data_IF_480052277389
#
_entry.id   IF_480052277389
#
_cell.length_a   1.000
_cell.length_b   1.000
_cell.length_c   1.000
_cell.angle_alpha   90.00
_cell.angle_beta   90.00
_cell.angle_gamma   90.00
#
_symmetry.space_group_name_H-M   'P 1'
#
loop_
_entity.id
_entity.type
_entity.pdbx_description
1 polymer ?
#
# COMPACT_ATOMS: atom_id res chain seq x y z
N UNK A 1 -24.81 23.03 40.03
CA UNK A 1 -23.38 23.61 40.22
C UNK A 1 -22.54 22.98 40.99
N UNK A 2 -21.86 21.71 40.70
CA UNK A 2 -21.21 20.70 41.19
C UNK A 2 -20.12 21.52 41.16
N UNK A 3 -19.59 22.26 42.30
CA UNK A 3 -17.91 22.64 42.76
C UNK A 3 -17.97 21.72 43.16
N UNK A 4 -16.46 21.13 42.35
CA UNK A 4 -15.54 20.15 42.86
C UNK A 4 -14.22 20.65 43.41
N UNK A 5 -14.16 20.44 44.54
CA UNK A 5 -12.75 20.97 45.39
C UNK A 5 -11.22 20.67 44.93
N UNK A 6 -10.78 21.93 44.22
CA UNK A 6 -9.50 21.64 43.20
C UNK A 6 -8.55 20.73 43.43
N UNK A 7 -8.85 20.19 44.88
CA UNK A 7 -7.58 18.45 45.29
C UNK A 7 -8.86 17.39 44.41
N UNK A 8 -9.56 17.46 44.29
CA UNK A 8 -10.80 16.18 43.23
C UNK A 8 -10.84 16.59 41.53
N UNK A 9 -10.63 17.50 41.38
CA UNK A 9 -10.15 18.09 40.06
C UNK A 9 -9.19 17.49 39.49
N UNK A 10 -8.46 17.94 40.25
CA UNK A 10 -6.86 17.58 39.91
C UNK A 10 -6.92 16.40 39.82
N UNK A 11 -7.07 14.84 40.80
CA UNK A 11 -6.99 13.79 40.84
C UNK A 11 -8.13 13.17 39.68
N UNK A 12 -9.35 14.14 39.38
CA UNK A 12 -9.92 13.58 38.12
C UNK A 12 -9.45 13.84 36.66
N UNK A 13 -8.87 14.69 36.91
CA UNK A 13 -7.79 14.80 35.57
C UNK A 13 -6.68 14.15 35.81
N UNK A 14 -6.25 14.04 36.16
CA UNK A 14 -4.66 12.46 36.70
C UNK A 14 -5.31 11.64 36.50
N UNK A 15 -6.47 10.84 36.58
CA UNK A 15 -7.11 9.49 36.31
C UNK A 15 -7.26 9.55 34.76
N UNK A 16 -8.11 10.69 34.44
CA UNK A 16 -8.34 10.36 32.91
C UNK A 16 -7.26 10.68 32.08
N UNK A 17 -6.17 11.32 32.44
CA UNK A 17 -4.53 11.45 31.75
C UNK A 17 -4.07 9.65 31.64
N UNK A 18 -4.34 9.18 32.96
CA UNK A 18 -3.79 7.72 33.28
C UNK A 18 -4.34 6.79 32.32
N UNK A 19 -5.87 7.44 33.04
CA UNK A 19 -6.91 6.13 31.81
C UNK A 19 -6.52 5.98 30.60
N UNK A 20 -6.57 7.32 29.67
CA UNK A 20 -6.33 7.45 28.18
C UNK A 20 -5.56 6.62 27.43
N UNK A 21 -3.81 6.96 28.60
CA UNK A 21 -2.29 6.57 28.30
C UNK A 21 -2.91 4.96 27.87
N UNK A 22 -3.06 4.75 29.45
CA UNK A 22 -3.39 2.70 29.79
C UNK A 22 -4.48 2.15 28.55
N UNK A 23 -5.11 2.96 27.69
CA UNK A 23 -5.92 2.06 27.08
C UNK A 23 -5.08 2.13 25.71
N UNK A 24 -4.36 2.89 25.18
CA UNK A 24 -3.50 3.37 24.03
C UNK A 24 -2.52 2.76 24.10
N UNK A 25 -1.79 2.22 25.16
CA UNK A 25 -0.46 1.40 25.56
C UNK A 25 -1.57 0.20 25.67
N UNK A 26 -2.34 -0.30 26.09
CA UNK A 26 -3.22 -1.28 26.23
C UNK A 26 -3.20 -2.20 24.87
N UNK A 27 -4.33 -1.05 23.98
CA UNK A 27 -4.24 -1.52 22.35
C UNK A 27 -3.00 -1.78 21.88
N UNK A 28 -1.72 -0.94 22.02
CA UNK A 28 -0.73 -0.94 21.49
C UNK A 28 -0.18 -2.66 21.91
N UNK A 29 -0.20 -2.87 23.28
CA UNK A 29 0.39 -4.12 23.53
C UNK A 29 -0.55 -5.43 22.88
N UNK A 30 -1.80 -4.86 23.39
CA UNK A 30 -2.85 -6.31 22.68
C UNK A 30 -2.32 -7.10 21.38
N UNK A 31 -2.28 -5.39 20.29
CA UNK A 31 -1.94 -5.48 18.99
C UNK A 31 -0.73 -6.88 18.55
N UNK A 32 0.39 -6.01 19.56
CA UNK A 32 1.37 -6.87 19.59
C UNK A 32 1.81 -8.44 20.13
N UNK A 33 0.89 -8.61 20.72
CA UNK A 33 1.11 -9.51 21.43
C UNK A 33 0.82 -11.50 21.04
N UNK A 34 1.71 -12.22 21.15
CA UNK A 34 1.41 -13.72 20.48
C UNK A 34 2.12 -13.55 19.01
N UNK A 35 1.69 -14.11 18.08
CA UNK A 35 1.94 -14.48 16.72
C UNK A 35 1.17 -13.19 16.18
N UNK A 36 2.14 -12.22 15.62
CA UNK A 36 1.41 -10.99 14.24
C UNK A 36 0.53 -12.23 13.24
N UNK A 37 -0.70 -11.55 12.87
CA UNK A 37 -1.44 -11.61 11.65
C UNK A 37 -0.37 -12.34 10.49
N UNK A 38 0.54 -11.33 10.20
CA UNK A 38 1.63 -11.53 9.07
C UNK A 38 2.52 -10.32 9.67
N UNK A 39 3.70 -10.84 8.62
CA UNK A 39 5.37 -10.49 8.51
C UNK A 39 5.88 -10.13 7.23
N UNK A 40 5.61 -8.97 6.57
CA UNK A 40 6.13 -8.47 5.35
C UNK A 40 7.56 -8.05 5.55
N UNK A 41 8.23 -8.57 4.43
CA UNK A 41 10.16 -7.94 4.01
C UNK A 41 9.70 -6.85 2.83
N UNK A 42 9.74 -6.07 3.48
CA UNK A 42 9.44 -4.73 2.89
C UNK A 42 10.52 -3.92 2.13
N UNK A 43 10.83 -3.54 0.65
CA UNK A 43 12.26 -2.37 0.37
C UNK A 43 11.73 -1.24 -0.09
N UNK A 44 12.37 -0.26 -0.26
CA UNK A 44 12.41 0.91 -0.71
C UNK A 44 11.31 0.96 -2.33
N UNK A 45 11.20 -0.38 -2.49
CA UNK A 45 9.91 0.22 -3.97
C UNK A 45 8.67 -0.27 -3.01
N UNK A 46 8.00 -0.59 -2.17
CA UNK A 46 7.16 -0.41 -0.91
C UNK A 46 7.10 0.71 -0.04
N UNK A 47 8.33 1.17 0.18
CA UNK A 47 8.07 2.24 1.02
C UNK A 47 8.65 3.36 0.59
N UNK A 48 8.25 4.52 0.91
CA UNK A 48 8.94 6.11 0.75
C UNK A 48 8.70 6.92 1.84
N UNK A 49 9.38 8.12 2.24
CA UNK A 49 8.92 8.85 3.16
C UNK A 49 7.83 9.40 3.33
N UNK A 50 6.99 9.47 4.01
CA UNK A 50 6.01 10.67 3.62
C UNK A 50 6.10 11.93 3.46
N UNK A 51 5.45 12.76 3.23
CA UNK A 51 5.79 13.83 2.96
C UNK A 51 5.43 14.98 4.32
N UNK A 52 7.11 15.54 4.96
CA UNK A 52 7.45 15.87 5.98
C UNK A 52 6.50 17.71 5.70
N UNK A 53 5.63 17.81 6.31
CA UNK A 53 4.71 19.45 5.66
C UNK A 53 5.67 20.62 6.39
N UNK A 54 5.43 21.87 5.94
CA UNK A 54 6.24 22.82 5.40
C UNK A 54 6.62 23.45 6.94
N UNK A 55 6.71 22.53 7.94
CA UNK A 55 6.58 22.68 9.57
C UNK A 55 7.54 21.96 10.11
N UNK A 56 9.06 22.50 10.78
CA UNK A 56 10.06 22.25 11.88
C UNK A 56 9.39 21.35 13.16
N UNK A 57 7.94 21.54 13.31
CA UNK A 57 7.42 20.64 14.19
C UNK A 57 7.85 19.51 13.92
N UNK A 58 8.09 18.70 16.08
CA UNK A 58 8.94 17.35 16.07
C UNK A 58 7.80 16.32 15.66
N UNK A 59 7.12 16.27 14.47
CA UNK A 59 6.62 14.97 13.75
C UNK A 59 7.28 13.95 13.37
N UNK A 60 6.81 13.20 14.17
CA UNK A 60 7.98 11.92 13.93
C UNK A 60 8.62 11.76 12.61
N UNK A 61 9.52 10.86 11.64
CA UNK A 61 9.27 10.16 10.55
C UNK A 61 8.33 9.78 10.50
N UNK A 62 7.48 9.16 8.77
CA UNK A 62 6.64 8.29 8.94
C UNK A 62 6.74 8.04 7.77
N UNK A 63 6.93 6.24 6.99
CA UNK A 63 6.90 5.77 6.29
C UNK A 63 5.53 5.73 5.58
N UNK A 64 5.02 6.27 3.89
CA UNK A 64 4.52 5.47 2.93
C UNK A 64 4.26 4.35 2.61
N UNK A 65 3.30 3.20 2.98
CA UNK A 65 3.15 2.44 2.40
C UNK A 65 2.30 2.46 0.60
N UNK A 66 3.30 2.15 0.13
CA UNK A 66 2.97 2.46 -1.74
C UNK A 66 2.76 1.06 -2.19
N UNK A 67 1.19 0.62 -2.53
CA UNK A 67 0.60 -0.58 -2.97
C UNK A 67 -0.25 -0.34 -4.08
N UNK A 68 -0.29 -1.07 -4.76
CA UNK A 68 -1.02 -0.82 -6.09
C UNK A 68 -2.35 -1.75 -6.37
N UNK A 69 -3.04 -1.69 -7.22
CA UNK A 69 -4.16 -2.73 -7.81
C UNK A 69 -3.89 -3.36 -8.81
N UNK A 70 -4.33 -4.43 -9.21
CA UNK A 70 -3.89 -5.48 -10.58
C UNK A 70 -4.34 -4.22 -11.77
N UNK A 71 -3.85 -4.22 -12.99
CA UNK A 71 -4.40 -4.09 -14.39
C UNK A 71 -5.94 -5.01 -14.68
N UNK A 72 -6.92 -3.79 -14.87
CA UNK A 72 -8.09 -4.73 -15.73
C UNK A 72 -7.43 -5.73 -16.59
N UNK A 73 -7.53 -7.00 -16.74
CA UNK A 73 -6.97 -7.80 -18.50
C UNK A 73 -7.72 -7.44 -19.25
N UNK A 74 -9.64 -7.34 -19.13
CA UNK A 74 -10.18 -6.52 -20.09
C UNK A 74 -10.58 -5.74 -20.81
N UNK A 75 -9.94 -4.55 -20.07
CA UNK A 75 -9.47 -3.34 -20.62
C UNK A 75 -8.14 -3.18 -21.32
N UNK A 76 -8.04 -2.90 -22.15
CA UNK A 76 -6.59 -2.34 -23.06
C UNK A 76 -6.34 -1.13 -22.99
N UNK A 77 -6.89 0.22 -22.15
CA UNK A 77 -6.68 0.73 -21.76
C UNK A 77 -5.33 0.77 -20.36
N UNK A 78 -3.84 1.19 -20.58
CA UNK A 78 -3.00 0.92 -19.46
C UNK A 78 -2.97 1.60 -18.20
N UNK A 79 -3.65 2.24 -17.78
CA UNK A 79 -4.45 2.76 -16.74
C UNK A 79 -5.78 2.19 -16.05
N UNK A 80 -6.33 1.58 -16.42
CA UNK A 80 -7.57 0.41 -15.90
C UNK A 80 -7.25 0.05 -15.12
N UNK A 81 -7.82 -0.18 -13.74
CA UNK A 81 -7.58 -1.15 -12.67
C UNK A 81 -8.91 -1.96 -12.75
N UNK A 82 -8.43 -3.39 -11.93
CA UNK A 82 -8.98 -4.16 -12.09
C UNK A 82 -10.20 -3.86 -10.83
N UNK A 83 -11.37 -3.58 -11.07
CA UNK A 83 -12.47 -2.87 -10.38
C UNK A 83 -13.24 -4.31 -9.89
N UNK A 84 -13.65 -4.16 -8.49
CA UNK A 84 -13.99 -5.57 -7.81
C UNK A 84 -15.45 -5.82 -8.22
N UNK A 85 -15.56 -7.17 -8.20
CA UNK A 85 -16.99 -7.72 -8.95
C UNK A 85 -18.33 -7.43 -8.32
N UNK A 86 -19.35 -7.83 -8.57
CA UNK A 86 -20.56 -7.16 -8.29
C UNK A 86 -20.68 -8.19 -6.76
N UNK A 87 -20.38 -9.65 -6.95
CA UNK A 87 -20.59 -10.50 -5.87
C UNK A 87 -19.79 -9.72 -4.99
N UNK A 88 -18.56 -9.77 -4.66
CA UNK A 88 -17.81 -9.21 -3.65
C UNK A 88 -18.41 -7.85 -3.13
N UNK A 89 -19.20 -7.03 -4.06
CA UNK A 89 -19.67 -5.60 -3.58
C UNK A 89 -21.02 -6.14 -2.54
N UNK A 90 -21.74 -7.31 -3.48
CA UNK A 90 -23.18 -7.36 -2.43
C UNK A 90 -22.58 -8.29 -1.51
N UNK A 91 -21.53 -9.15 -0.88
CA UNK A 91 -21.12 -9.86 0.10
C UNK A 91 -20.81 -8.66 1.01
N UNK A 92 -19.94 -7.58 0.86
CA UNK A 92 -19.92 -6.18 1.38
C UNK A 92 -20.76 -5.39 2.29
N UNK A 93 -22.29 -5.42 1.47
CA UNK A 93 -23.26 -5.42 1.76
C UNK A 93 -23.72 -4.42 1.01
N UNK A 94 -23.25 -3.81 -0.05
CA UNK A 94 -23.54 -2.75 -1.18
C UNK A 94 -24.53 -3.15 -1.91
N UNK A 95 -25.50 -2.50 -2.41
CA UNK A 95 -26.56 -3.06 -2.90
C UNK A 95 -27.03 -2.54 -4.29
N UNK A 96 -27.68 -3.33 -5.33
CA UNK A 96 -27.99 -2.88 -6.93
C UNK A 96 -28.80 -1.43 -6.70
N UNK A 97 -28.41 -0.31 -7.59
CA UNK A 97 -29.43 0.19 -8.32
C UNK A 97 -30.36 -0.54 -8.60
N UNK A 98 -31.66 -0.55 -8.35
CA UNK A 98 -33.14 -0.91 -9.27
C UNK A 98 -33.62 0.77 -9.08
N UNK A 99 -33.62 1.94 -9.31
CA UNK A 99 -34.07 3.47 -9.51
C UNK A 99 -33.63 3.37 -11.09
N UNK A 100 -34.50 4.69 -11.66
CA UNK A 100 -34.08 5.13 -12.68
C UNK A 100 -33.39 6.57 -12.55
N UNK A 101 -33.25 6.74 -11.61
CA UNK A 101 -32.93 8.47 -11.06
C UNK A 101 -31.17 8.24 -10.75
N UNK A 102 -30.61 9.68 -11.65
CA UNK A 102 -29.20 9.91 -11.95
C UNK A 102 -28.65 9.88 -10.62
N UNK A 103 -29.48 9.99 -9.23
CA UNK A 103 -28.80 10.68 -8.32
C UNK A 103 -29.16 9.62 -7.20
N UNK A 104 -27.68 8.48 -7.25
CA UNK A 104 -28.25 8.19 -6.50
C UNK A 104 -26.35 8.06 -5.08
N UNK A 105 -27.36 8.91 -3.89
CA UNK A 105 -27.25 9.23 -2.55
C UNK A 105 -26.57 8.44 -1.84
N UNK A 106 -26.61 7.66 -1.56
CA UNK A 106 -25.93 6.35 -0.51
C UNK A 106 -24.19 6.44 -0.49
N UNK A 107 -24.08 6.58 1.23
CA UNK A 107 -22.98 6.51 1.46
C UNK A 107 -21.63 5.22 0.48
N UNK A 108 -21.24 6.08 -0.28
CA UNK A 108 -20.52 5.24 -1.18
C UNK A 108 -19.50 4.02 -0.29
N UNK A 109 -19.08 4.16 0.66
CA UNK A 109 -17.97 3.63 1.05
C UNK A 109 -18.24 2.39 2.23
N UNK A 110 -17.74 1.42 2.45
CA UNK A 110 -17.62 0.49 3.65
C UNK A 110 -16.11 -0.14 3.66
N UNK A 111 -16.25 -0.33 4.93
CA UNK A 111 -15.14 -1.10 5.71
C UNK A 111 -14.85 -2.20 5.46
N UNK A 112 -13.67 -2.74 5.20
CA UNK A 112 -13.59 -4.07 4.72
C UNK A 112 -12.66 -4.66 4.74
N UNK A 113 -11.92 -5.95 4.72
CA UNK A 113 -10.80 -6.82 5.04
C UNK A 113 -9.91 -6.80 3.77
N UNK A 114 -9.15 -6.58 3.36
CA UNK A 114 -7.96 -6.02 1.91
C UNK A 114 -7.22 -7.13 2.45
N UNK A 115 -6.76 -8.20 1.47
CA UNK A 115 -5.46 -8.60 1.13
C UNK A 115 -4.34 -8.19 0.46
N UNK A 116 -3.28 -7.93 0.68
CA UNK A 116 -1.75 -7.36 0.36
C UNK A 116 -1.04 -8.51 -0.10
N UNK A 117 -0.89 -8.95 -1.57
CA UNK A 117 0.29 -9.95 -1.79
C UNK A 117 1.37 -9.14 -1.94
N UNK A 118 2.25 -9.35 -1.62
CA UNK A 118 3.83 -9.47 -1.39
C UNK A 118 4.82 -9.94 -3.01
N UNK A 119 5.37 -9.55 -3.91
CA UNK A 119 6.18 -10.37 -4.74
C UNK A 119 5.37 -11.90 -5.01
N UNK A 120 4.13 -12.18 -5.64
CA UNK A 120 3.32 -12.96 -5.75
C UNK A 120 2.81 -13.07 -7.08
N UNK A 121 1.78 -13.64 -7.54
CA UNK A 121 1.35 -14.13 -9.40
C UNK A 121 1.30 -12.67 -9.42
N UNK A 122 -0.20 -11.64 -8.74
CA UNK A 122 -0.26 -10.35 -9.27
C UNK A 122 0.78 -9.55 -10.15
N UNK A 123 2.30 -9.56 -9.28
CA UNK A 123 3.12 -8.26 -9.59
C UNK A 123 3.65 -9.49 -10.41
N UNK A 124 3.54 -10.99 -11.12
CA UNK A 124 4.14 -11.62 -11.94
C UNK A 124 3.53 -11.51 -13.55
N UNK A 125 1.51 -11.51 -13.12
CA UNK A 125 0.75 -11.36 -14.12
C UNK A 125 1.31 -9.44 -14.86
N UNK A 126 1.66 -8.49 -13.88
CA UNK A 126 1.62 -6.93 -14.36
C UNK A 126 3.18 -6.99 -15.59
N UNK A 127 3.84 -8.01 -15.12
CA UNK A 127 5.56 -7.89 -15.72
C UNK A 127 5.43 -8.71 -16.64
N UNK A 128 4.36 -9.81 -16.72
CA UNK A 128 4.26 -10.44 -18.07
C UNK A 128 3.41 -9.38 -19.37
N UNK A 129 2.61 -8.72 -18.45
CA UNK A 129 1.78 -7.82 -18.92
C UNK A 129 2.49 -7.13 -20.35
N UNK A 130 3.29 -6.29 -19.12
CA UNK A 130 4.25 -5.08 -20.41
C UNK A 130 5.44 -5.84 -20.66
N UNK A 131 5.92 -6.95 -20.32
CA UNK A 131 6.97 -7.81 -21.69
C UNK A 131 5.94 -8.10 -22.59
N UNK A 132 4.91 -8.24 -22.33
CA UNK A 132 4.17 -8.92 -23.44
C UNK A 132 3.77 -7.50 -25.05
N UNK A 133 3.65 -6.53 -24.08
CA UNK A 133 3.63 -5.10 -24.56
C UNK A 133 4.77 -4.78 -25.59
N UNK A 134 5.94 -4.53 -24.54
CA UNK A 134 7.36 -4.75 -25.46
C UNK A 134 7.49 -5.50 -26.72
N UNK A 135 7.44 -6.69 -26.37
CA UNK A 135 7.63 -7.65 -27.26
C UNK A 135 6.54 -7.30 -29.01
N UNK A 136 5.52 -6.55 -28.51
CA UNK A 136 4.40 -6.43 -29.80
C UNK A 136 4.84 -5.34 -30.53
N UNK A 137 5.25 -4.23 -29.80
CA UNK A 137 6.08 -2.63 -30.12
C UNK A 137 7.16 -3.22 -31.03
N UNK A 138 8.04 -4.21 -30.58
CA UNK A 138 9.61 -4.63 -31.30
C UNK A 138 8.98 -5.45 -32.52
N UNK A 139 8.03 -6.15 -32.66
CA UNK A 139 7.33 -6.43 -34.01
C UNK A 139 6.55 -5.74 -34.60
N UNK A 140 6.27 -4.60 -34.45
CA UNK A 140 5.07 -3.97 -35.01
C UNK A 140 6.28 -2.60 -36.13
N UNK A 141 7.82 -2.62 -34.76
CA UNK A 141 8.56 -1.57 -35.34
C UNK A 141 9.06 -2.52 -36.69
N UNK A 142 9.93 -3.69 -35.88
CA UNK A 142 10.33 -4.90 -37.71
C UNK A 142 9.75 -4.97 -38.66
N UNK A 143 8.39 -4.79 -38.52
CA UNK A 143 7.60 -4.90 -39.75
C UNK A 143 7.21 -3.27 -40.54
N UNK A 144 7.38 -2.23 -39.70
CA UNK A 144 7.43 -0.78 -40.31
C UNK A 144 8.63 0.03 -40.05
N UNK A 145 10.03 -0.39 -40.05
CA UNK A 145 11.54 0.36 -39.47
C UNK A 145 11.19 1.88 -39.27
N UNK A 146 11.18 1.84 -40.22
CA UNK A 146 10.95 3.98 -40.17
C UNK A 146 10.14 4.77 -39.57
N UNK A 147 9.17 4.31 -39.26
CA UNK A 147 8.40 4.71 -38.71
C UNK A 147 8.38 5.13 -37.14
N UNK A 148 8.50 6.13 -36.74
CA UNK A 148 9.10 7.13 -35.74
C UNK A 148 8.27 7.16 -34.47
N UNK A 149 7.17 7.20 -34.69
CA UNK A 149 5.98 6.62 -33.74
C UNK A 149 6.09 4.91 -33.05
N UNK A 150 6.57 4.26 -33.90
CA UNK A 150 6.41 3.04 -33.42
C UNK A 150 8.18 2.44 -32.75
N UNK A 151 9.31 3.77 -33.09
CA UNK A 151 10.11 3.69 -32.23
C UNK A 151 10.11 4.02 -30.95
N UNK A 152 9.37 5.54 -31.27
CA UNK A 152 8.95 5.78 -29.70
C UNK A 152 8.48 4.93 -28.56
N UNK A 153 7.32 4.26 -29.64
CA UNK A 153 6.96 3.51 -28.76
C UNK A 153 7.33 1.94 -28.32
N UNK A 154 8.42 1.49 -28.63
CA UNK A 154 9.57 0.91 -28.03
C UNK A 154 10.58 0.96 -26.81
N UNK A 155 10.72 2.49 -27.04
CA UNK A 155 11.61 3.19 -26.14
C UNK A 155 10.40 3.37 -24.82
N UNK A 156 9.53 3.52 -25.00
CA UNK A 156 7.86 3.89 -23.98
C UNK A 156 8.32 2.69 -22.83
N UNK A 157 8.00 1.43 -24.23
CA UNK A 157 7.98 0.13 -23.27
C UNK A 157 9.01 -0.36 -22.58
N UNK A 158 10.09 -0.05 -23.12
CA UNK A 158 11.22 -0.64 -22.34
C UNK A 158 11.08 0.16 -21.29
N UNK A 159 11.15 1.67 -21.62
CA UNK A 159 11.59 2.23 -19.96
C UNK A 159 10.79 1.71 -18.75
N UNK A 160 9.15 1.49 -19.45
CA UNK A 160 7.90 0.74 -18.54
C UNK A 160 8.54 -0.42 -17.79
N UNK A 161 8.70 -1.23 -18.62
CA UNK A 161 9.59 -2.58 -18.22
C UNK A 161 10.59 -2.27 -17.16
N UNK A 162 11.04 -1.94 -17.35
CA UNK A 162 12.49 -1.37 -16.48
C UNK A 162 12.21 -1.25 -14.82
N UNK A 163 11.34 -0.18 -15.32
CA UNK A 163 10.51 0.74 -14.24
C UNK A 163 9.62 -0.27 -13.35
N UNK A 164 9.04 -1.69 -14.02
CA UNK A 164 7.93 -2.21 -13.17
C UNK A 164 9.31 -3.53 -12.53
N UNK A 165 10.16 -3.37 -13.08
CA UNK A 165 11.43 -4.43 -12.14
C UNK A 165 12.43 -3.84 -11.13
N UNK A 166 12.39 -2.40 -11.44
CA UNK A 166 13.37 -2.04 -10.73
C UNK A 166 12.74 -1.27 -9.16
N UNK A 167 11.48 -0.27 -9.92
CA UNK A 167 10.68 0.65 -8.70
C UNK A 167 9.85 0.56 -8.76
N UNK A 168 9.15 -0.08 -9.12
CA UNK A 168 7.62 -0.01 -8.54
C UNK A 168 7.48 -1.10 -8.05
N UNK A 169 6.06 -0.93 -6.98
CA UNK A 169 5.70 -1.42 -5.82
C UNK A 169 5.37 -2.80 -6.08
N UNK A 170 6.16 -4.71 -5.22
CA UNK A 170 5.38 -5.43 -5.79
C UNK A 170 4.12 -5.75 -4.78
N UNK A 171 3.62 -4.73 -4.33
CA UNK A 171 2.63 -4.79 -3.03
C UNK A 171 1.51 -4.97 -3.74
N UNK A 172 0.56 -6.15 -3.82
CA UNK A 172 -0.65 -5.42 -4.40
C UNK A 172 -1.83 -5.80 -3.81
N UNK A 173 -3.11 -5.00 -4.18
CA UNK A 173 -4.28 -5.63 -3.48
C UNK A 173 -5.43 -6.32 -4.39
N UNK A 174 -5.04 -7.77 -3.70
CA UNK A 174 -5.66 -8.96 -4.79
C UNK A 174 -7.11 -9.58 -3.89
N UNK A 175 -7.50 -9.45 -3.18
CA UNK A 175 -8.76 -9.43 -2.45
C UNK A 175 -9.41 -8.56 -1.52
N UNK A 176 -10.75 -8.94 -1.60
CA UNK A 176 -11.14 -7.87 -0.49
C UNK A 176 -12.22 -9.14 0.35
N UNK A 177 -12.34 -8.68 1.66
CA UNK A 177 -13.77 -9.44 2.19
C UNK A 177 -14.18 -9.26 4.03
N UNK A 178 -14.77 -9.86 4.30
CA UNK A 178 -15.40 -9.18 5.54
C UNK A 178 -14.86 -10.52 6.67
N UNK A 179 -14.57 -11.47 6.06
CA UNK A 179 -14.45 -12.31 7.42
C UNK A 179 -12.59 -12.95 7.61
N UNK A 180 -12.14 -12.32 8.41
CA UNK A 180 -10.54 -12.58 8.43
C UNK A 180 -10.05 -13.98 8.28
N UNK A 181 -10.75 -15.30 9.48
CA UNK A 181 -10.51 -16.56 9.16
C UNK A 181 -10.57 -17.33 7.84
N UNK A 182 -11.26 -16.81 7.13
CA UNK A 182 -12.13 -17.50 5.73
C UNK A 182 -10.56 -16.75 4.98
N UNK A 183 -10.80 -15.45 4.90
CA UNK A 183 -9.13 -14.78 4.15
C UNK A 183 -8.01 -15.27 4.23
N UNK A 184 -7.44 -15.63 5.75
CA UNK A 184 -6.63 -16.50 5.97
C UNK A 184 -6.03 -18.03 5.70
N UNK A 185 -7.09 -18.98 5.85
CA UNK A 185 -7.67 -19.79 5.21
C UNK A 185 -7.40 -19.94 3.67
N UNK A 186 -7.65 -19.07 2.75
CA UNK A 186 -7.63 -18.69 1.26
C UNK A 186 -5.74 -18.33 0.80
N UNK A 187 -5.20 -17.48 2.33
CA UNK A 187 -4.05 -16.96 1.85
C UNK A 187 -3.52 -17.33 3.51
N UNK A 188 -2.70 -18.45 3.11
CA UNK A 188 -2.31 -19.10 4.45
C UNK A 188 -0.74 -18.55 4.82
N UNK A 189 -0.08 -18.07 3.68
CA UNK A 189 1.32 -17.60 3.53
C UNK A 189 1.66 -16.01 4.20
N UNK A 190 1.84 -16.24 5.72
CA UNK A 190 1.53 -15.07 6.56
C UNK A 190 3.41 -14.15 6.04
N UNK A 191 4.02 -14.67 5.11
CA UNK A 191 5.22 -14.31 4.98
C UNK A 191 4.94 -13.09 3.62
N UNK A 192 4.18 -13.69 2.90
CA UNK A 192 3.45 -13.09 1.48
C UNK A 192 2.22 -12.31 1.73
N UNK A 193 1.32 -12.73 2.08
CA UNK A 193 0.07 -12.15 2.53
C UNK A 193 -0.16 -11.19 3.50
N UNK A 194 -0.38 -10.08 3.90
CA UNK A 194 -1.22 -9.38 5.02
C UNK A 194 -2.51 -9.26 4.53
N UNK A 195 -3.44 -9.28 5.67
CA UNK A 195 -4.63 -8.94 5.94
C UNK A 195 -4.80 -7.32 6.70
N UNK A 196 -5.56 -6.83 5.93
CA UNK A 196 -5.06 -5.55 6.71
C UNK A 196 -6.97 -4.07 6.62
N UNK A 197 -7.36 -3.77 7.01
CA UNK A 197 -8.11 -2.98 7.30
C UNK A 197 -8.39 -1.62 6.30
N UNK A 198 -9.25 -1.81 5.87
CA UNK A 198 -9.69 -0.36 4.91
C UNK A 198 -11.27 0.09 4.47
N UNK A 199 -11.01 0.65 3.58
CA UNK A 199 -12.58 0.92 2.91
C UNK A 199 -12.92 0.76 1.18
N UNK A 200 -13.91 0.04 1.02
CA UNK A 200 -13.91 0.27 -0.24
C UNK A 200 -15.07 0.83 -0.87
N UNK A 201 -14.66 1.60 -1.92
CA UNK A 201 -15.81 2.48 -3.08
C UNK A 201 -17.26 2.14 -3.62
N UNK A 202 -18.34 1.79 -3.95
CA UNK A 202 -18.64 1.80 -4.98
C UNK A 202 -19.28 2.61 -5.68
N UNK A 203 -19.86 2.30 -6.62
CA UNK A 203 -21.07 2.97 -7.95
C UNK A 203 -21.64 2.26 -8.98
N UNK A 204 -22.73 2.89 -9.65
CA UNK A 204 -23.16 2.44 -10.75
C UNK A 204 -22.48 2.29 -11.86
N UNK A 205 -22.14 1.66 -12.73
CA UNK A 205 -21.95 1.61 -13.92
C UNK A 205 -23.27 1.43 -14.77
N UNK A 206 -23.36 3.06 -14.57
CA UNK A 206 -25.20 3.36 -15.15
C UNK A 206 -25.02 3.97 -16.43
N UNK A 207 -23.91 3.53 -17.64
CA UNK A 207 -23.86 3.96 -19.11
C UNK A 207 -24.29 2.94 -19.60
N UNK A 208 -25.43 3.44 -20.33
CA UNK A 208 -26.05 2.32 -21.66
C UNK A 208 -27.34 2.04 -21.10
N UNK A 209 -28.19 1.11 -21.94
CA UNK A 209 -29.16 0.31 -21.62
C UNK A 209 -28.64 -0.77 -20.50
N UNK A 210 -30.26 -0.63 -19.75
CA UNK A 210 -29.90 -2.25 -18.77
C UNK A 210 -29.58 -3.29 -18.85
N UNK A 211 -28.85 -4.61 -18.01
CA UNK A 211 -28.66 -3.88 -16.58
C UNK A 211 -28.11 -3.20 -16.35
N UNK A 212 -27.85 -2.20 -15.19
CA UNK A 212 -26.49 -1.32 -14.68
C UNK A 212 -26.30 -2.46 -13.79
N UNK A 213 -24.42 -2.12 -13.85
CA UNK A 213 -23.54 -2.82 -13.12
C UNK A 213 -23.52 -2.17 -11.57
N UNK A 214 -22.32 -2.76 -10.85
CA UNK A 214 -22.21 -2.44 -9.87
C UNK A 214 -20.62 -2.59 -9.76
N UNK A 215 -20.17 -1.54 -9.69
CA UNK A 215 -18.53 -1.61 -9.83
C UNK A 215 -18.38 -1.21 -8.23
N UNK A 216 -16.85 -1.87 -8.09
CA UNK A 216 -16.49 -0.77 -6.94
C UNK A 216 -14.91 -0.67 -7.07
N UNK A 217 -13.91 -0.44 -6.58
CA UNK A 217 -12.59 -0.18 -6.04
C UNK A 217 -12.30 0.03 -4.95
N UNK A 218 -10.97 -0.43 -3.91
CA UNK A 218 -10.57 -0.50 -2.77
C UNK A 218 -10.28 1.70 -2.74
N UNK A 219 -10.60 1.91 -1.90
CA UNK A 219 -10.67 3.09 -1.63
C UNK A 219 -9.54 4.01 -0.95
N UNK A 220 -9.07 3.27 -0.01
CA UNK A 220 -7.95 3.51 1.50
C UNK A 220 -8.01 2.43 2.30
N UNK A 221 -6.44 2.20 2.26
CA UNK A 221 -6.09 1.32 3.94
C UNK A 221 -6.38 1.99 4.71
N UNK A 222 -6.51 1.89 5.94
CA UNK A 222 -6.66 2.23 7.43
C UNK A 222 -5.80 2.78 7.61
N UNK A 223 -4.37 2.31 7.41
CA UNK A 223 -3.20 2.60 7.95
C UNK A 223 -2.12 2.50 6.63
N UNK A 224 -1.75 3.71 5.94
CA UNK A 224 -0.87 3.69 4.90
C UNK A 224 0.30 4.33 5.44
N UNK A 225 0.39 5.35 6.68
CA UNK A 225 1.36 5.71 7.08
C UNK A 225 2.23 5.44 8.30
N UNK A 226 3.25 4.52 8.75
CA UNK A 226 3.37 3.61 9.26
C UNK A 226 5.01 5.04 9.94
N UNK A 227 4.53 5.40 11.24
CA UNK A 227 5.35 6.49 12.19
C UNK A 227 6.92 5.14 12.42
N UNK A 228 7.95 5.80 12.35
CA UNK A 228 9.13 5.62 12.42
C UNK A 228 9.35 5.14 14.21
N UNK A 229 9.81 4.27 14.99
CA UNK A 229 9.88 4.31 15.98
C UNK A 229 11.14 4.87 16.49
N UNK A 230 11.79 5.49 17.49
CA UNK A 230 12.61 6.64 17.70
C UNK A 230 14.34 5.95 17.27
N UNK A 231 14.18 4.44 17.88
CA UNK A 231 15.62 3.50 17.52
C UNK A 231 16.17 3.47 16.12
N UNK A 232 15.25 3.78 15.13
CA UNK A 232 15.66 3.59 13.63
C UNK A 232 15.13 5.36 13.36
N UNK A 233 14.71 6.30 13.65
CA UNK A 233 14.54 7.40 13.42
C UNK A 233 15.78 8.28 12.57
N UNK A 234 16.68 8.25 12.96
CA UNK A 234 17.64 9.26 13.03
C UNK A 234 18.36 8.72 11.25
N UNK A 235 18.60 6.92 11.48
CA UNK A 235 19.17 6.26 10.17
C UNK A 235 18.46 6.33 9.25
N UNK A 236 17.21 6.04 9.49
CA UNK A 236 16.07 5.84 7.95
C UNK A 236 16.25 7.26 7.69
N UNK A 237 16.04 8.64 8.36
CA UNK A 237 15.88 10.14 8.53
C UNK A 237 17.60 10.47 7.51
N UNK A 238 18.59 10.08 7.34
CA UNK A 238 19.99 10.26 6.85
C UNK A 238 19.64 9.76 5.53
N UNK A 239 19.28 8.20 5.57
CA UNK A 239 19.38 7.03 4.40
C UNK A 239 18.25 7.75 3.53
N UNK A 240 17.07 7.59 4.15
CA UNK A 240 16.00 7.73 2.98
C UNK A 240 15.99 8.89 2.13
N UNK A 241 15.61 8.97 0.75
CA UNK A 241 15.48 9.74 0.01
C UNK A 241 14.07 10.78 0.17
N UNK A 242 14.05 12.42 0.39
CA UNK A 242 12.92 13.13 1.08
C UNK A 242 11.83 13.41 -0.41
N UNK A 243 12.18 12.96 -1.90
CA UNK A 243 11.29 12.81 -3.08
C UNK A 243 11.43 11.56 -2.84
N UNK A 244 10.57 10.90 -3.29
CA UNK A 244 9.95 9.99 -4.12
C UNK A 244 11.33 9.45 -5.22
N UNK A 245 11.31 10.81 -6.17
CA UNK A 245 12.31 11.13 -7.53
C UNK A 245 13.72 10.63 -7.12
N UNK A 246 13.96 11.11 -5.74
CA UNK A 246 15.36 11.33 -5.42
C UNK A 246 16.18 10.29 -5.47
N UNK A 247 15.37 8.81 -5.99
CA UNK A 247 16.33 8.04 -6.40
C UNK A 247 15.57 6.94 -5.07
N UNK A 248 15.96 5.01 -5.15
CA UNK A 248 16.17 4.16 -4.12
C UNK A 248 17.63 3.81 -3.23
N UNK A 249 17.45 3.94 -2.16
CA UNK A 249 18.81 3.34 -1.93
C UNK A 249 18.27 1.93 -0.82
N UNK A 250 18.53 0.92 -1.20
CA UNK A 250 18.61 -0.28 -0.72
C UNK A 250 18.62 -0.57 0.63
N UNK A 251 17.00 -1.12 0.82
CA UNK A 251 16.30 -1.27 2.87
C UNK A 251 15.94 -2.29 2.14
N UNK A 252 15.81 -2.90 3.75
CA UNK A 252 14.68 -3.96 3.92
C UNK A 252 14.06 -3.38 5.21
N UNK A 253 12.89 -3.42 5.52
CA UNK A 253 11.99 -2.78 6.61
C UNK A 253 10.71 -4.07 6.56
N UNK A 254 10.84 -4.73 7.89
CA UNK A 254 10.28 -5.95 8.59
C UNK A 254 9.00 -5.09 9.31
N UNK A 255 7.87 -5.40 8.60
CA UNK A 255 6.42 -4.79 8.74
C UNK A 255 5.51 -6.20 9.71
N UNK A 256 5.09 -6.14 10.52
CA UNK A 256 4.57 -6.76 11.15
C UNK A 256 3.07 -6.11 11.38
N UNK A 257 2.12 -7.14 10.96
CA UNK A 257 0.34 -6.88 11.39
C UNK A 257 0.10 -7.31 12.21
N UNK A 258 -0.72 -6.54 13.77
CA UNK A 258 -1.05 -7.98 14.57
C UNK A 258 -2.54 -7.96 14.83
N UNK A 259 -2.62 -8.44 16.05
CA UNK A 259 -4.44 -8.76 16.30
C UNK A 259 -5.63 -7.32 15.97
N UNK A 260 -4.84 -6.66 15.84
CA UNK A 260 -6.11 -5.06 15.26
C UNK A 260 -5.78 -5.24 14.00
N UNK A 261 -5.01 -5.77 13.29
CA UNK A 261 -4.77 -5.36 11.93
C UNK A 261 -3.92 -4.11 11.95
N UNK A 262 -3.61 -3.70 12.84
CA UNK A 262 -2.47 -2.30 13.00
C UNK A 262 -1.32 -2.58 12.46
N UNK A 263 -0.28 -2.09 11.68
CA UNK A 263 1.15 -1.95 11.54
C UNK A 263 2.08 -1.50 12.15
N UNK A 264 3.23 -2.31 12.56
CA UNK A 264 4.67 -1.86 13.08
C UNK A 264 5.30 -2.04 12.60
N UNK A 265 6.73 -1.13 12.67
CA UNK A 265 8.26 -1.76 12.09
C UNK A 265 8.47 -2.44 12.98
N UNK A 266 9.12 -3.70 12.59
CA UNK A 266 9.60 -5.11 13.39
C UNK A 266 10.70 -5.24 13.74
N UNK A 267 11.61 -5.04 12.28
CA UNK A 267 13.20 -4.85 11.95
C UNK A 267 13.50 -3.70 10.95
N UNK A 268 14.52 -2.90 10.91
CA UNK A 268 15.42 -2.26 9.80
C UNK A 268 16.72 -2.95 9.64
N UNK A 269 16.27 -3.06 7.90
CA UNK A 269 17.85 -3.38 7.84
C UNK A 269 18.60 -3.00 6.26
N UNK A 270 19.41 -1.99 6.20
CA UNK A 270 20.13 -1.42 5.63
C UNK A 270 20.89 -1.71 4.50
N UNK A 271 20.85 -2.06 3.60
CA UNK A 271 21.64 -2.64 2.79
C UNK A 271 23.06 -1.61 2.53
N UNK A 272 24.42 -2.08 2.58
CA UNK A 272 25.35 -1.15 2.17
C UNK A 272 24.90 -0.39 0.24
N UNK A 273 25.46 0.82 0.14
CA UNK A 273 25.45 1.09 -1.61
C UNK A 273 26.67 0.41 -1.85
N UNK A 274 26.23 -0.46 -2.74
CA UNK A 274 27.46 -1.41 -3.84
C UNK A 274 28.25 -0.36 -4.48
N UNK A 275 29.45 0.13 -3.68
CA UNK A 275 30.39 1.46 -4.21
C UNK A 275 31.17 2.24 -3.27
N UNK A 276 31.22 1.57 -2.01
CA UNK A 276 31.90 2.11 -1.23
C UNK A 276 32.99 1.91 -0.57
N UNK A 277 33.66 0.71 -1.13
CA UNK A 277 35.02 0.13 -0.54
C UNK A 277 35.92 0.76 -1.25
N UNK A 278 36.55 1.57 -0.68
CA UNK A 278 37.79 2.46 -0.66
C UNK A 278 38.94 2.07 -2.35
N UNK A 279 38.58 3.47 -2.73
CA UNK A 279 39.97 3.47 -3.30
C UNK A 279 41.24 4.22 -2.76
N UNK A 280 41.72 3.01 -1.69
CA UNK A 280 42.75 3.21 -1.23
C UNK A 280 43.92 3.29 -1.98
N UNK A 281 44.49 4.34 -2.58
CA UNK A 281 45.72 4.23 -3.38
C UNK A 281 46.37 4.01 -2.42
N UNK A 282 47.45 2.82 -2.82
CA UNK A 282 48.78 1.78 -2.74
C UNK A 282 49.60 2.62 -3.35
N UNK A 283 50.13 3.95 -2.76
CA UNK A 283 51.54 4.37 -3.59
C UNK A 283 52.68 3.40 -2.82
N UNK A 284 53.80 2.91 -3.93
CA UNK A 284 55.15 2.43 -3.58
C UNK A 284 55.78 3.18 -3.79
N UNK A 285 56.69 3.07 -2.52
CA UNK A 285 58.04 3.69 -2.18
C UNK A 285 59.09 2.57 -1.50
#
# INVERSE_FOLDING_TARGET
>A
MITLKPRHGLLAGLALILLSNAVALGGAWYNRQGEPESRLQLSERELWRSHDGPRRENSGLSLHLDWRTPRDPEDPQRYSRQSLDEATLLQLGFTLHQGSERRWHQPRQRQALIVLELDGPAYRAELSAVEQELLQAEKMLAFTPDNTELKEQVVHASKELEQQRTRASRLFAVAVGMDLQALRQRYPDRSRYAIVGGTVRAWCDCDGNPPHRLRGQIDQLHVTDLNVPAAWRQELAERMPRRYEDGQLPLHIEISYGQRLEPWISAVRLLEKPGSRGDGNATPR
#
